data_IF_242064106715
#
_entry.id   IF_242064106715
#
_cell.length_a   1.000
_cell.length_b   1.000
_cell.length_c   1.000
_cell.angle_alpha   90.00
_cell.angle_beta   90.00
_cell.angle_gamma   90.00
#
_symmetry.space_group_name_H-M   'P 1'
#
loop_
_entity.id
_entity.type
_entity.pdbx_description
1 polymer ?
#
# COMPACT_ATOMS: atom_id res chain seq x y z
N UNK A 1 -6.90 25.51 -3.40
CA UNK A 1 -6.64 23.14 -3.25
C UNK A 1 -7.74 22.72 -2.32
N UNK A 2 -8.66 21.74 -2.99
CA UNK A 2 -9.84 21.27 -2.42
C UNK A 2 -9.45 20.05 -1.78
N UNK A 3 -8.88 20.17 -0.37
CA UNK A 3 -8.53 18.83 0.32
C UNK A 3 -9.91 18.44 0.96
N UNK A 4 -9.83 17.29 0.60
CA UNK A 4 -11.27 16.52 1.34
C UNK A 4 -10.86 15.99 2.48
N UNK A 5 -11.96 16.23 3.77
CA UNK A 5 -11.33 15.26 4.67
C UNK A 5 -11.59 13.91 5.01
N UNK A 6 -12.46 13.68 3.91
CA UNK A 6 -12.91 12.37 4.21
C UNK A 6 -13.49 11.81 2.60
N UNK A 7 -13.34 10.62 1.62
CA UNK A 7 -13.76 10.68 0.57
C UNK A 7 -13.80 8.53 0.67
N UNK A 8 -14.90 8.00 0.67
CA UNK A 8 -14.98 6.61 0.86
C UNK A 8 -15.77 6.51 -1.07
N UNK A 9 -15.48 5.49 -1.50
CA UNK A 9 -15.83 4.77 -3.22
C UNK A 9 -16.15 3.48 -2.86
N UNK A 10 -17.71 3.12 -2.58
CA UNK A 10 -17.93 1.50 -2.76
C UNK A 10 -17.67 0.86 -4.29
N UNK A 11 -17.34 -0.40 -4.76
CA UNK A 11 -18.49 -0.69 -5.97
C UNK A 11 -18.05 -0.22 -7.20
N UNK A 12 -16.89 0.15 -7.21
CA UNK A 12 -16.72 0.80 -8.45
C UNK A 12 -15.19 -0.10 -9.61
N UNK A 13 -15.70 0.23 -10.62
CA UNK A 13 -14.77 -0.44 -11.76
C UNK A 13 -13.42 0.37 -11.80
N UNK A 14 -13.00 1.61 -11.71
CA UNK A 14 -12.27 2.51 -11.79
C UNK A 14 -12.39 3.64 -10.23
N UNK A 15 -11.38 3.87 -9.59
CA UNK A 15 -11.39 4.76 -8.58
C UNK A 15 -10.09 5.65 -8.47
N UNK A 16 -10.22 7.31 -8.71
CA UNK A 16 -8.90 8.37 -8.46
C UNK A 16 -9.62 9.00 -7.12
N UNK A 17 -8.35 8.73 -5.76
CA UNK A 17 -9.00 9.97 -5.23
C UNK A 17 -7.47 11.05 -5.31
N UNK A 18 -8.21 12.17 -5.29
CA UNK A 18 -6.83 13.52 -5.37
C UNK A 18 -6.93 14.28 -3.79
N UNK A 19 -5.85 14.52 -2.94
CA UNK A 19 -5.90 15.39 -1.97
C UNK A 19 -6.63 14.94 -1.40
N UNK A 20 -6.32 14.32 -0.26
CA UNK A 20 -7.62 13.49 1.10
C UNK A 20 -6.93 13.28 2.58
N UNK A 21 -7.82 13.74 3.69
CA UNK A 21 -7.07 13.24 4.70
C UNK A 21 -7.41 11.89 4.73
N UNK A 22 -8.56 11.00 4.92
CA UNK A 22 -8.59 10.05 4.78
C UNK A 22 -9.01 9.31 3.30
N UNK A 23 -8.75 8.85 3.02
CA UNK A 23 -9.52 8.04 1.64
C UNK A 23 -10.22 6.31 1.91
N UNK A 24 -10.97 5.91 1.68
CA UNK A 24 -11.14 4.43 1.32
C UNK A 24 -11.78 4.00 -0.16
N UNK A 25 -11.39 2.89 -0.40
CA UNK A 25 -12.03 2.44 -1.25
C UNK A 25 -12.06 0.86 -1.07
N UNK A 26 -13.34 0.59 -1.39
CA UNK A 26 -13.79 -0.96 -1.37
C UNK A 26 -14.42 -1.88 -2.35
N UNK A 27 -14.02 -2.58 -2.96
CA UNK A 27 -14.63 -3.98 -4.18
C UNK A 27 -14.33 -2.78 -5.15
N UNK A 28 -12.99 -2.50 -5.77
CA UNK A 28 -13.02 -2.15 -7.11
C UNK A 28 -11.65 -2.58 -8.01
N UNK A 29 -11.91 -2.58 -8.55
CA UNK A 29 -11.11 -3.06 -9.75
C UNK A 29 -9.41 -2.15 -10.05
N UNK A 30 -9.62 -1.37 -9.86
CA UNK A 30 -8.60 -0.35 -10.07
C UNK A 30 -8.38 0.82 -9.36
N UNK A 31 -7.98 0.75 -7.92
CA UNK A 31 -7.74 1.97 -7.63
C UNK A 31 -6.30 2.75 -6.97
N UNK A 32 -6.39 4.24 -7.52
CA UNK A 32 -5.14 5.21 -7.58
C UNK A 32 -5.45 6.55 -6.38
N UNK A 33 -4.92 6.48 -5.11
CA UNK A 33 -4.76 7.69 -4.15
C UNK A 33 -3.09 8.35 -4.63
N UNK A 34 -3.00 9.52 -4.63
CA UNK A 34 -2.41 10.46 -5.20
C UNK A 34 -1.73 10.98 -3.56
N UNK A 35 -2.32 11.85 -2.65
CA UNK A 35 -2.19 12.45 -1.65
C UNK A 35 -2.61 12.36 -0.89
N UNK A 36 -2.74 11.67 0.15
CA UNK A 36 -3.88 10.95 1.29
C UNK A 36 -2.98 11.06 2.57
N UNK A 37 -3.53 11.41 3.63
CA UNK A 37 -2.78 11.31 4.96
C UNK A 37 -2.99 9.96 5.71
N UNK A 38 -4.33 9.01 4.95
CA UNK A 38 -4.32 8.03 5.30
C UNK A 38 -5.26 7.37 4.12
N UNK A 39 -4.88 6.53 3.75
CA UNK A 39 -5.20 5.30 2.19
C UNK A 39 -5.44 3.74 2.72
N UNK A 40 -6.68 3.58 2.04
CA UNK A 40 -7.23 2.20 2.84
C UNK A 40 -7.75 1.48 1.28
N UNK A 41 -7.32 0.71 1.04
CA UNK A 41 -7.78 0.01 0.19
C UNK A 41 -7.62 -1.49 -0.08
N UNK A 42 -9.13 -1.97 0.11
CA UNK A 42 -9.89 -3.22 0.57
C UNK A 42 -10.79 -3.78 -0.03
N UNK A 43 -10.45 -4.99 -0.60
CA UNK A 43 -10.74 -5.94 -2.12
C UNK A 43 -10.12 -5.06 -3.42
N UNK A 44 -9.91 -4.44 -3.23
CA UNK A 44 -9.38 -4.12 -4.61
C UNK A 44 -8.44 -4.89 -5.48
N UNK A 45 -8.63 -5.27 -6.93
CA UNK A 45 -7.61 -6.20 -7.61
C UNK A 45 -6.32 -5.37 -7.43
N UNK A 46 -6.16 -4.01 -8.30
CA UNK A 46 -4.86 -3.34 -8.58
C UNK A 46 -4.98 -2.28 -7.25
N UNK A 47 -4.36 -2.01 -6.65
CA UNK A 47 -3.94 -0.64 -5.99
C UNK A 47 -2.95 -0.03 -5.93
N UNK A 48 -2.76 1.48 -6.21
CA UNK A 48 -1.83 2.46 -6.56
C UNK A 48 -1.53 3.75 -5.39
N UNK A 49 -0.81 3.45 -4.60
CA UNK A 49 -0.78 5.14 -4.01
C UNK A 49 0.46 5.33 -4.22
N UNK A 50 0.63 6.75 -4.73
CA UNK A 50 1.75 7.76 -4.88
C UNK A 50 2.45 8.01 -3.70
N UNK A 51 1.59 8.79 -2.92
CA UNK A 51 2.16 9.72 -1.36
C UNK A 51 0.95 9.61 0.23
N UNK A 52 1.36 8.76 0.93
CA UNK A 52 0.76 9.03 1.51
C UNK A 52 1.27 8.88 3.42
N UNK A 53 1.02 9.44 4.49
CA UNK A 53 1.46 9.11 5.82
C UNK A 53 1.66 7.77 5.98
N UNK A 54 0.22 7.18 5.91
CA UNK A 54 -0.21 5.96 6.48
C UNK A 54 -1.07 5.08 5.09
N UNK A 55 -0.34 3.70 4.11
CA UNK A 55 -1.56 2.78 3.24
C UNK A 55 -1.53 1.53 3.84
N UNK A 56 -2.85 1.00 3.59
CA UNK A 56 -3.04 -0.13 4.28
C UNK A 56 -3.74 -0.69 2.66
N UNK A 57 -3.50 -1.85 2.04
CA UNK A 57 -3.53 -1.98 0.37
C UNK A 57 -3.82 -3.34 0.55
N UNK A 58 -4.65 -4.27 -0.69
CA UNK A 58 -4.81 -5.28 -0.83
C UNK A 58 -4.66 -5.72 -2.34
N UNK A 59 -4.48 -7.22 -2.51
CA UNK A 59 -4.67 -7.71 -3.77
C UNK A 59 -2.83 -7.94 -4.93
N UNK A 60 -3.03 -6.82 -5.31
CA UNK A 60 -1.58 -6.29 -6.11
C UNK A 60 -1.57 -5.05 -5.51
N UNK A 61 -0.32 -4.56 -4.90
CA UNK A 61 -0.21 -2.85 -4.34
C UNK A 61 1.50 -2.87 -5.25
N UNK A 62 0.97 -1.09 -5.42
CA UNK A 62 1.92 -0.11 -5.56
C UNK A 62 2.43 0.84 -4.96
N UNK A 63 3.28 0.65 -3.71
CA UNK A 63 3.05 2.04 -2.90
C UNK A 63 4.51 2.79 -3.44
N UNK A 64 4.34 4.17 -3.76
CA UNK A 64 5.69 4.93 -3.90
C UNK A 64 6.69 5.27 -2.73
N UNK A 65 5.67 6.54 -2.09
CA UNK A 65 6.22 6.89 -0.73
C UNK A 65 5.37 7.23 0.08
N UNK A 66 5.33 6.57 1.17
CA UNK A 66 4.87 6.48 2.34
C UNK A 66 5.66 6.86 3.77
N UNK A 67 4.55 6.90 4.56
CA UNK A 67 5.62 6.68 5.95
C UNK A 67 5.57 5.74 6.59
N UNK A 68 4.01 5.02 6.73
CA UNK A 68 3.80 3.44 6.92
C UNK A 68 3.09 2.83 5.72
N UNK A 69 4.03 1.75 5.37
CA UNK A 69 2.86 0.80 4.21
C UNK A 69 2.64 -0.41 5.06
N UNK A 70 1.14 -0.67 5.21
CA UNK A 70 0.92 -2.21 5.41
C UNK A 70 0.46 -2.87 4.35
N UNK A 71 0.41 -3.87 3.99
CA UNK A 71 0.11 -4.68 2.80
C UNK A 71 0.08 -6.24 3.59
N UNK A 72 -1.65 -6.68 2.88
CA UNK A 72 -2.20 -7.63 3.34
C UNK A 72 -2.83 -8.54 2.10
N UNK A 73 -1.60 -9.09 1.35
CA UNK A 73 -2.15 -9.88 0.25
C UNK A 73 -2.05 -11.30 -0.06
N UNK A 74 -2.51 -11.74 -1.51
CA UNK A 74 -2.05 -13.14 -1.91
C UNK A 74 -1.50 -13.35 -3.43
N UNK A 75 -1.25 -11.98 -3.89
CA UNK A 75 -0.08 -11.68 -5.05
C UNK A 75 0.98 -11.12 -5.12
N UNK A 76 0.98 -10.00 -5.68
CA UNK A 76 2.50 -9.33 -5.52
C UNK A 76 2.22 -7.96 -5.10
N UNK A 77 3.54 -7.20 -4.05
CA UNK A 77 3.06 -6.29 -3.45
C UNK A 77 4.50 -5.45 -3.87
N UNK A 78 4.70 -4.53 -3.72
CA UNK A 78 5.72 -3.49 -4.36
C UNK A 78 5.49 -2.15 -3.18
N UNK A 79 6.75 -1.94 -2.39
CA UNK A 79 6.85 -0.23 -1.50
C UNK A 79 7.90 0.28 -1.91
N UNK A 80 8.37 1.22 -2.31
CA UNK A 80 9.40 1.57 -3.17
C UNK A 80 10.17 2.41 -2.03
N UNK A 81 9.68 3.30 -1.36
CA UNK A 81 10.45 4.09 -0.31
C UNK A 81 9.61 4.49 0.75
N UNK A 82 9.65 3.90 1.51
CA UNK A 82 8.85 3.66 3.05
C UNK A 82 10.14 3.85 4.54
N UNK A 83 9.20 4.57 5.86
CA UNK A 83 9.78 4.67 7.03
C UNK A 83 9.77 3.17 7.49
N UNK A 84 8.61 2.70 7.21
CA UNK A 84 8.44 1.30 7.70
C UNK A 84 7.67 1.00 6.99
N UNK A 85 7.83 -1.11 6.24
CA UNK A 85 7.01 -1.62 5.25
C UNK A 85 6.08 -3.11 6.30
N UNK A 86 5.36 -2.97 6.03
CA UNK A 86 4.40 -4.59 6.76
C UNK A 86 3.97 -5.36 5.51
N UNK A 87 4.21 -6.11 5.03
CA UNK A 87 4.11 -7.27 4.39
C UNK A 87 3.82 -8.43 4.83
N UNK A 88 1.97 -8.74 4.65
CA UNK A 88 2.01 -10.26 5.00
C UNK A 88 1.51 -11.20 3.62
N UNK A 89 1.36 -12.22 4.32
CA UNK A 89 0.96 -13.74 2.87
C UNK A 89 0.54 -13.48 1.39
N UNK A 90 2.02 -12.63 1.09
CA UNK A 90 2.30 -12.38 -0.50
C UNK A 90 2.81 -14.02 -1.07
N UNK A 91 2.41 -13.71 -2.94
CA UNK A 91 3.03 -14.67 -3.82
C UNK A 91 4.31 -13.51 -3.68
N UNK A 92 4.79 -12.60 -4.13
CA UNK A 92 5.52 -11.98 -4.28
C UNK A 92 5.87 -10.65 -3.14
N UNK A 93 6.64 -9.99 -2.76
CA UNK A 93 6.80 -8.96 -1.99
C UNK A 93 7.80 -8.39 -1.98
N UNK A 94 8.60 -6.98 -2.13
CA UNK A 94 9.47 -6.05 -2.32
C UNK A 94 9.11 -4.65 -2.14
N UNK A 95 10.68 -4.55 -1.12
CA UNK A 95 11.21 -3.63 -0.40
C UNK A 95 12.03 -2.79 -1.02
N UNK A 96 12.35 -1.67 -1.07
CA UNK A 96 13.42 -1.14 -1.50
C UNK A 96 14.36 -0.40 -0.96
N UNK A 97 13.58 0.72 -0.74
CA UNK A 97 14.36 1.54 -0.02
C UNK A 97 13.47 1.71 1.78
N UNK A 98 13.90 1.65 3.10
CA UNK A 98 12.84 1.77 4.15
C UNK A 98 14.30 1.87 5.07
N UNK A 99 13.65 2.41 6.91
CA UNK A 99 13.59 2.09 7.99
C UNK A 99 13.86 0.77 8.50
N UNK A 100 12.97 0.28 8.49
CA UNK A 100 12.27 -1.09 8.96
C UNK A 100 11.32 -1.92 7.90
N UNK A 101 12.14 -2.93 7.90
CA UNK A 101 10.59 -3.91 7.01
C UNK A 101 10.29 -5.17 8.01
N UNK A 102 9.09 -6.07 7.96
CA UNK A 102 8.54 -6.78 8.26
C UNK A 102 8.39 -7.60 7.53
N UNK A 103 8.56 -9.01 6.37
CA UNK A 103 7.69 -9.52 5.44
C UNK A 103 7.37 -10.88 6.20
N UNK A 104 6.12 -11.27 5.96
CA UNK A 104 5.38 -12.38 6.83
C UNK A 104 4.66 -13.67 5.88
N UNK A 105 4.80 -14.67 5.77
CA UNK A 105 4.39 -15.54 5.48
C UNK A 105 4.43 -15.65 3.62
N UNK A 106 5.75 -14.87 3.18
CA UNK A 106 5.55 -14.45 1.36
C UNK A 106 6.80 -16.05 0.78
N UNK A 107 6.25 -16.26 -0.40
CA UNK A 107 6.73 -17.15 -0.60
C UNK A 107 8.20 -16.98 -1.80
N UNK A 108 8.06 -15.31 -2.08
CA UNK A 108 9.47 -14.62 -2.48
C UNK A 108 9.36 -13.01 -1.53
N UNK A 109 10.27 -12.88 -1.32
CA UNK A 109 10.62 -11.73 -0.32
C UNK A 109 12.20 -10.67 -1.01
N UNK A 110 11.90 -9.69 -1.18
CA UNK A 110 13.02 -9.20 -1.53
C UNK A 110 13.18 -7.64 -0.98
N UNK A 111 13.84 -7.56 -0.02
CA UNK A 111 14.17 -6.20 1.02
C UNK A 111 15.29 -5.44 0.42
N UNK A 112 15.48 -4.46 -0.02
CA UNK A 112 16.86 -3.70 -0.53
C UNK A 112 16.37 -2.63 0.16
N UNK A 113 18.30 -2.15 0.53
CA UNK A 113 18.27 -0.78 1.49
C UNK A 113 17.81 -0.29 2.18
N UNK A 114 17.75 -1.36 3.79
CA UNK A 114 16.74 -0.91 4.66
C UNK A 114 17.88 -1.33 5.76
N UNK A 115 17.47 -0.38 6.73
CA UNK A 115 18.72 0.03 8.06
C UNK A 115 18.09 -1.63 9.02
N UNK A 116 16.76 -1.83 8.59
CA UNK A 116 16.29 -2.90 9.61
C UNK A 116 15.53 -4.25 9.02
N UNK A 117 15.38 -5.07 8.63
CA UNK A 117 14.83 -6.12 7.55
C UNK A 117 14.55 -7.39 8.65
N UNK A 118 13.17 -8.15 8.58
CA UNK A 118 12.55 -9.28 9.40
C UNK A 118 11.98 -10.12 8.32
N UNK A 119 12.55 -11.33 7.82
CA UNK A 119 11.79 -12.13 6.41
C UNK A 119 11.46 -12.94 7.38
N UNK A 120 10.26 -13.70 7.30
CA UNK A 120 9.71 -14.74 8.33
C UNK A 120 9.11 -15.19 7.25
N UNK A 121 9.29 -16.87 6.57
CA UNK A 121 8.67 -17.38 6.06
C UNK A 121 7.17 -18.04 6.49
#
# INVERSE_FOLDING_TARGET
MIQWNNATMQQCNSATVKQCNNATVLQCNSGTMLQCNKATMVQCNIATVLQCYNATVCNNATLQQCYSATVNQRNNATVQQCNNATMQQCNSATVLQCNSAIVKQCNNATVQQCNSATVLQ
#
